data_IF_791904371689
#
_entry.id   IF_791904371689
#
_cell.length_a   1.000
_cell.length_b   1.000
_cell.length_c   1.000
_cell.angle_alpha   90.00
_cell.angle_beta   90.00
_cell.angle_gamma   90.00
#
_symmetry.space_group_name_H-M   'P 1'
#
loop_
_entity.id
_entity.type
_entity.pdbx_description
1 polymer ?
#
# COMPACT_ATOMS: atom_id res chain seq x y z
N UNK A 1 -22.56 8.64 -22.92
CA UNK A 1 -20.95 9.52 -22.50
C UNK A 1 -20.95 8.57 -20.74
N UNK A 2 -19.82 8.82 -20.30
CA UNK A 2 -18.92 8.48 -19.52
C UNK A 2 -19.24 9.91 -18.15
N UNK A 3 -19.12 9.56 -17.14
CA UNK A 3 -19.13 10.65 -16.28
C UNK A 3 -17.98 11.90 -16.40
N UNK A 4 -16.65 11.05 -16.67
CA UNK A 4 -15.72 11.82 -17.21
C UNK A 4 -15.97 13.17 -18.38
N UNK A 5 -16.56 12.12 -19.90
CA UNK A 5 -17.34 12.81 -20.91
C UNK A 5 -18.14 13.99 -20.64
N UNK A 6 -18.86 14.01 -19.47
CA UNK A 6 -19.96 14.69 -19.48
C UNK A 6 -19.65 16.07 -18.41
N UNK A 7 -18.04 15.53 -18.02
CA UNK A 7 -17.40 17.13 -16.92
C UNK A 7 -16.87 17.30 -18.14
N UNK A 8 -16.37 16.90 -18.92
CA UNK A 8 -15.13 17.73 -20.16
C UNK A 8 -16.45 18.74 -20.92
N UNK A 9 -17.47 18.22 -20.89
CA UNK A 9 -18.24 19.24 -21.43
C UNK A 9 -18.78 20.64 -20.52
N UNK A 10 -18.43 20.85 -19.55
CA UNK A 10 -18.80 21.50 -18.38
C UNK A 10 -17.84 22.79 -19.20
N UNK A 11 -18.42 24.32 -18.99
CA UNK A 11 -17.83 25.31 -19.06
C UNK A 11 -16.39 25.91 -18.22
N UNK A 12 -15.94 26.54 -18.33
CA UNK A 12 -14.59 27.25 -17.51
C UNK A 12 -14.92 27.39 -16.16
N UNK A 13 -16.60 28.49 -16.02
CA UNK A 13 -16.74 28.71 -14.93
C UNK A 13 -17.62 27.72 -14.10
N UNK A 14 -18.16 26.52 -14.76
CA UNK A 14 -18.51 25.32 -13.92
C UNK A 14 -17.52 24.64 -13.11
N UNK A 15 -16.19 24.71 -13.83
CA UNK A 15 -15.43 23.89 -13.77
C UNK A 15 -14.79 24.43 -12.58
N UNK A 16 -14.59 25.69 -12.17
CA UNK A 16 -13.96 26.36 -11.34
C UNK A 16 -14.80 27.15 -10.25
N UNK A 17 -15.96 26.11 -9.46
CA UNK A 17 -16.88 26.29 -8.89
C UNK A 17 -15.71 25.69 -7.58
N UNK A 18 -15.83 25.23 -6.59
CA UNK A 18 -15.70 24.02 -5.28
C UNK A 18 -16.15 22.92 -5.76
N UNK A 19 -17.00 22.29 -6.44
CA UNK A 19 -17.50 21.29 -6.75
C UNK A 19 -17.29 21.14 -8.01
N UNK A 20 -17.20 21.63 -8.76
CA UNK A 20 -16.29 21.52 -10.12
C UNK A 20 -14.83 21.07 -10.18
N UNK A 21 -13.90 21.66 -8.90
CA UNK A 21 -12.45 21.27 -8.33
C UNK A 21 -12.52 20.13 -8.24
N UNK A 22 -13.76 19.64 -7.01
CA UNK A 22 -13.18 18.30 -6.53
C UNK A 22 -13.64 17.25 -7.67
N UNK A 23 -14.38 17.57 -8.25
CA UNK A 23 -14.80 16.61 -9.71
C UNK A 23 -13.67 16.60 -10.24
N UNK A 24 -12.89 17.71 -10.85
CA UNK A 24 -11.58 17.32 -11.39
C UNK A 24 -10.26 16.61 -10.73
N UNK A 25 -10.18 17.22 -9.27
CA UNK A 25 -9.45 16.16 -8.85
C UNK A 25 -9.68 14.55 -8.68
N UNK A 26 -11.04 14.22 -8.56
CA UNK A 26 -11.29 12.83 -8.47
C UNK A 26 -11.20 12.20 -9.89
N UNK A 27 -11.17 12.86 -11.00
CA UNK A 27 -11.00 12.40 -12.35
C UNK A 27 -9.53 12.14 -12.54
N UNK A 28 -9.03 13.04 -11.96
CA UNK A 28 -6.84 12.92 -11.87
C UNK A 28 -6.55 11.70 -11.00
N UNK A 29 -7.36 11.77 -9.88
CA UNK A 29 -6.92 10.99 -9.32
C UNK A 29 -7.36 9.30 -9.81
N UNK A 30 -8.48 9.24 -10.37
CA UNK A 30 -8.56 8.05 -10.77
C UNK A 30 -7.93 7.88 -12.34
N UNK A 31 -7.52 8.82 -12.66
CA UNK A 31 -6.86 8.93 -14.11
C UNK A 31 -5.40 8.34 -13.58
N UNK A 32 -4.60 8.73 -12.58
CA UNK A 32 -3.38 8.50 -12.17
C UNK A 32 -3.40 7.22 -11.34
N UNK A 33 -4.53 6.28 -10.46
CA UNK A 33 -4.46 5.79 -10.41
C UNK A 33 -4.27 4.13 -11.55
N UNK A 34 -5.59 4.10 -12.52
CA UNK A 34 -5.55 3.53 -13.33
C UNK A 34 -3.90 3.35 -14.44
N UNK A 35 -3.48 4.62 -14.54
CA UNK A 35 -1.89 4.72 -15.08
C UNK A 35 -0.89 3.71 -14.14
N UNK A 36 -0.61 4.42 -12.82
CA UNK A 36 -0.11 3.83 -11.45
C UNK A 36 -0.81 1.98 -11.65
N UNK A 37 -1.37 1.50 -12.00
CA UNK A 37 -2.20 -0.05 -11.92
C UNK A 37 -1.37 -0.68 -13.05
N UNK A 38 -1.51 0.34 -14.08
CA UNK A 38 -1.08 -0.67 -15.50
C UNK A 38 0.64 -0.64 -15.51
N UNK A 39 1.46 0.30 -14.42
CA UNK A 39 2.24 -0.10 -14.56
C UNK A 39 3.24 -0.10 -13.44
N UNK A 40 2.49 -0.52 -12.55
CA UNK A 40 3.25 -1.23 -10.81
C UNK A 40 2.79 -2.64 -10.52
N UNK A 41 3.52 -3.11 -11.30
CA UNK A 41 3.59 -4.67 -11.99
C UNK A 41 4.53 -5.36 -11.54
N UNK A 42 5.35 -6.50 -11.75
CA UNK A 42 6.44 -7.61 -11.57
C UNK A 42 7.98 -7.00 -12.17
N UNK A 43 8.83 -6.60 -11.88
CA UNK A 43 10.11 -6.01 -12.38
C UNK A 43 9.60 -4.45 -12.25
N UNK A 44 8.61 -3.78 -12.14
CA UNK A 44 8.77 -2.60 -11.81
C UNK A 44 9.69 -2.08 -10.73
N UNK A 45 10.08 -0.66 -10.76
CA UNK A 45 10.27 -0.07 -9.39
C UNK A 45 9.51 0.78 -8.86
N UNK A 46 9.63 0.28 -7.63
CA UNK A 46 8.16 0.64 -6.46
C UNK A 46 8.75 2.36 -6.18
N UNK A 47 7.78 2.70 -6.34
CA UNK A 47 7.45 4.68 -5.99
C UNK A 47 8.33 4.62 -4.62
N UNK A 48 9.11 5.38 -4.68
CA UNK A 48 9.78 6.27 -3.39
C UNK A 48 8.60 6.72 -2.31
N UNK A 49 8.30 6.75 -1.16
CA UNK A 49 7.73 7.66 -0.11
C UNK A 49 8.52 7.91 1.22
N UNK A 50 8.52 8.62 1.95
CA UNK A 50 8.56 9.02 3.52
C UNK A 50 7.36 9.34 3.92
N UNK A 51 6.89 8.19 5.16
CA UNK A 51 5.75 8.38 5.64
C UNK A 51 6.27 8.77 7.31
N UNK A 52 5.35 9.01 8.60
CA UNK A 52 5.38 8.86 9.88
C UNK A 52 5.08 7.25 10.01
N UNK A 53 6.44 6.82 11.31
CA UNK A 53 5.53 5.01 11.82
C UNK A 53 4.78 5.60 12.93
N UNK A 54 4.31 4.70 13.61
CA UNK A 54 3.48 4.37 14.36
C UNK A 54 4.07 5.53 15.57
N UNK A 55 5.51 4.84 15.87
CA UNK A 55 6.52 5.71 16.83
C UNK A 55 6.87 6.96 16.70
N UNK A 56 6.28 7.75 15.75
CA UNK A 56 6.42 9.03 15.21
C UNK A 56 7.92 9.14 14.53
N UNK A 57 8.63 8.18 13.98
CA UNK A 57 9.69 8.47 13.17
C UNK A 57 9.55 8.22 11.94
N UNK A 58 10.33 8.83 11.16
CA UNK A 58 10.15 9.01 9.48
C UNK A 58 10.83 7.62 9.28
N UNK A 59 9.59 7.14 7.88
CA UNK A 59 10.32 5.89 7.00
C UNK A 59 10.25 6.05 6.20
N UNK A 60 10.83 5.49 5.34
CA UNK A 60 10.92 5.54 3.68
C UNK A 60 11.25 4.10 3.26
N UNK A 61 10.54 4.31 1.97
CA UNK A 61 11.20 2.57 1.23
C UNK A 61 12.45 2.21 0.96
N UNK A 62 13.72 3.52 0.70
CA UNK A 62 14.83 3.44 1.01
C UNK A 62 15.41 2.96 2.28
N UNK A 63 14.99 3.15 3.14
CA UNK A 63 15.36 2.51 4.03
C UNK A 63 15.55 0.91 4.74
N UNK A 64 14.56 0.15 3.33
CA UNK A 64 14.97 -0.84 2.95
C UNK A 64 15.47 -1.59 2.37
N UNK A 65 16.88 -0.55 1.36
CA UNK A 65 17.36 -1.45 0.40
C UNK A 65 18.52 -2.07 0.90
N UNK A 66 18.62 -3.18 -0.07
CA UNK A 66 19.22 -4.40 0.24
C UNK A 66 18.68 -5.94 1.15
N UNK A 67 16.93 -5.44 1.70
CA UNK A 67 16.49 -6.15 1.47
C UNK A 67 15.31 -7.30 0.92
N UNK A 68 14.69 -8.07 1.01
CA UNK A 68 13.94 -8.04 0.86
C UNK A 68 12.17 -7.97 1.27
N UNK A 69 11.35 -6.97 1.34
CA UNK A 69 10.66 -6.22 1.75
C UNK A 69 9.39 -6.65 1.47
N UNK A 70 8.17 -7.19 2.68
CA UNK A 70 6.85 -7.36 1.97
C UNK A 70 6.26 -5.91 2.12
N UNK A 71 5.61 -4.87 1.67
CA UNK A 71 4.74 -4.26 1.82
C UNK A 71 3.37 -4.41 1.95
N UNK A 72 2.54 -4.12 3.15
CA UNK A 72 1.21 -4.61 2.58
C UNK A 72 0.56 -3.58 3.46
N UNK A 73 -0.57 -3.34 2.31
CA UNK A 73 -1.61 -2.06 2.37
C UNK A 73 -2.75 -2.29 2.88
N UNK A 74 -3.35 -1.99 3.96
CA UNK A 74 -4.06 -2.68 4.67
C UNK A 74 -5.11 -1.05 5.46
N UNK A 75 -5.92 -1.53 6.25
CA UNK A 75 -6.66 -0.23 7.38
C UNK A 75 -7.58 -1.30 8.30
N UNK A 76 -7.40 0.01 9.22
CA UNK A 76 -8.04 -1.03 10.92
C UNK A 76 -9.47 -1.35 10.23
N UNK A 77 -9.88 -0.65 9.78
CA UNK A 77 -11.79 -0.39 8.75
C UNK A 77 -11.84 -1.96 8.53
N UNK A 78 -10.90 -2.43 7.64
CA UNK A 78 -10.83 -3.23 6.53
C UNK A 78 -10.72 -4.72 7.61
N UNK A 79 -11.56 -5.21 7.24
CA UNK A 79 -12.03 -7.10 7.46
C UNK A 79 -11.13 -8.12 7.27
N UNK A 80 -11.01 -7.98 5.77
CA UNK A 80 -10.21 -9.04 5.41
C UNK A 80 -9.01 -9.07 5.55
N UNK A 81 -8.40 -7.59 5.82
CA UNK A 81 -7.21 -7.11 5.93
C UNK A 81 -6.77 -7.81 7.49
N UNK A 82 -7.61 -7.55 8.48
CA UNK A 82 -7.86 -8.05 9.95
C UNK A 82 -7.74 -9.76 9.98
N UNK A 83 -8.46 -10.40 9.43
CA UNK A 83 -8.36 -11.81 8.99
C UNK A 83 -6.85 -12.03 8.14
N UNK A 84 -6.17 -11.01 7.53
CA UNK A 84 -4.85 -11.33 6.85
C UNK A 84 -3.99 -11.46 8.19
N UNK A 85 -4.35 -10.80 9.19
CA UNK A 85 -3.01 -10.35 9.88
C UNK A 85 -2.09 -11.69 11.19
N UNK A 86 -3.05 -12.51 10.78
CA UNK A 86 -2.77 -13.91 11.83
C UNK A 86 -1.62 -14.36 10.39
N UNK A 87 -1.80 -14.83 9.18
CA UNK A 87 -0.65 -15.44 8.23
C UNK A 87 0.21 -14.23 8.29
N UNK A 88 0.27 -12.85 8.11
CA UNK A 88 1.33 -11.83 8.23
C UNK A 88 2.45 -12.26 9.09
N UNK A 89 1.75 -12.34 10.83
CA UNK A 89 2.39 -12.42 11.58
C UNK A 89 3.74 -13.39 11.69
N UNK A 90 2.68 -15.10 11.03
CA UNK A 90 2.99 -16.02 11.11
C UNK A 90 4.35 -16.08 10.40
N UNK A 91 4.14 -15.20 9.18
CA UNK A 91 5.52 -15.13 8.05
C UNK A 91 6.55 -14.06 8.85
N UNK A 92 6.24 -12.78 9.54
CA UNK A 92 7.06 -12.17 9.56
C UNK A 92 8.29 -13.12 10.93
N UNK A 93 7.64 -13.90 12.02
CA UNK A 93 8.03 -14.91 12.67
C UNK A 93 9.08 -15.46 12.35
N UNK A 94 8.66 -16.34 11.04
CA UNK A 94 9.59 -16.85 10.33
C UNK A 94 11.12 -16.61 9.57
N UNK A 95 10.54 -15.12 9.49
CA UNK A 95 12.03 -14.29 8.41
C UNK A 95 12.60 -13.33 9.35
N UNK A 96 11.86 -12.66 10.62
CA UNK A 96 12.04 -12.07 11.16
C UNK A 96 13.58 -11.32 11.61
N UNK A 97 14.40 -12.78 11.93
CA UNK A 97 16.14 -12.98 12.51
C UNK A 97 16.75 -12.71 11.04
N UNK A 98 16.23 -13.01 9.89
CA UNK A 98 17.29 -12.47 8.44
C UNK A 98 17.55 -10.98 8.37
N UNK A 99 19.04 -10.89 8.29
CA UNK A 99 18.90 -9.79 8.13
C UNK A 99 19.14 -8.62 6.70
N UNK A 100 18.77 -9.69 5.88
CA UNK A 100 18.13 -9.47 4.22
C UNK A 100 16.81 -9.49 4.35
N UNK A 101 15.82 -9.55 5.12
CA UNK A 101 14.50 -9.67 4.81
C UNK A 101 13.44 -8.16 6.07
N UNK A 102 12.58 -7.38 5.47
CA UNK A 102 12.19 -6.67 6.19
C UNK A 102 10.52 -7.07 5.89
N UNK A 103 9.69 -6.18 6.90
CA UNK A 103 8.37 -6.20 6.42
C UNK A 103 7.88 -4.67 7.00
N UNK A 104 6.76 -4.34 5.94
CA UNK A 104 6.11 -2.98 6.44
C UNK A 104 4.67 -2.75 6.18
N UNK A 105 3.50 -2.23 7.12
CA UNK A 105 2.20 -2.00 6.69
C UNK A 105 2.21 -0.70 6.40
N UNK A 106 1.26 -0.03 5.34
CA UNK A 106 0.71 1.14 5.20
C UNK A 106 -0.37 1.33 5.44
N UNK A 107 -0.78 1.92 6.43
CA UNK A 107 -2.47 1.35 6.73
C UNK A 107 -2.90 2.92 5.92
N UNK A 108 -4.28 3.35 5.11
CA UNK A 108 -5.13 3.78 5.45
C UNK A 108 -5.97 4.43 6.07
N UNK A 109 -6.07 4.89 6.90
CA UNK A 109 -6.85 5.55 8.11
C UNK A 109 -6.73 6.54 8.84
N UNK A 110 -8.22 7.15 9.05
CA UNK A 110 -8.09 8.99 9.40
C UNK A 110 -8.49 8.74 10.64
N UNK A 111 -8.80 7.57 11.10
CA UNK A 111 -8.87 7.67 12.37
C UNK A 111 -7.61 6.74 13.15
N UNK A 112 -6.35 8.02 13.92
CA UNK A 112 -5.14 7.23 14.11
C UNK A 112 -5.77 6.82 15.38
N UNK A 113 -6.40 6.22 16.20
CA UNK A 113 -6.65 5.83 17.64
C UNK A 113 -7.62 4.85 16.91
N UNK A 114 -8.07 4.37 16.03
CA UNK A 114 -8.78 3.14 15.71
C UNK A 114 -7.31 2.16 14.72
N UNK A 115 -6.89 2.66 14.41
CA UNK A 115 -5.19 2.37 13.35
C UNK A 115 -4.22 2.10 14.56
N UNK A 116 -4.05 2.52 15.69
CA UNK A 116 -3.01 1.87 16.98
C UNK A 116 -3.87 1.15 17.53
N UNK A 117 -4.91 0.99 17.85
CA UNK A 117 -5.75 0.12 18.47
C UNK A 117 -5.50 -1.49 17.54
N UNK A 118 -6.10 -1.35 16.27
CA UNK A 118 -6.07 -2.71 15.56
C UNK A 118 -4.17 -2.88 15.33
N UNK A 119 -3.28 -2.09 15.22
CA UNK A 119 -1.87 -2.47 15.39
C UNK A 119 -1.80 -3.39 16.66
N UNK A 120 -1.97 -2.57 17.84
CA UNK A 120 -2.25 -3.24 19.18
C UNK A 120 -2.83 -4.76 19.29
N UNK A 121 -3.96 -4.82 18.62
CA UNK A 121 -5.27 -6.35 19.00
C UNK A 121 -4.23 -7.43 18.25
N UNK A 122 -3.84 -6.65 17.21
CA UNK A 122 -3.43 -8.01 15.98
C UNK A 122 -1.88 -8.17 16.19
N UNK A 123 -1.72 -7.61 17.50
CA UNK A 123 -0.28 -7.39 17.75
C UNK A 123 0.57 -7.78 16.14
N UNK A 124 0.80 -6.44 15.69
CA UNK A 124 1.30 -6.37 14.34
C UNK A 124 2.98 -5.50 14.68
N UNK A 125 3.69 -6.80 15.33
CA UNK A 125 5.27 -6.36 15.51
C UNK A 125 6.19 -5.74 14.81
N UNK A 126 5.92 -5.45 13.46
CA UNK A 126 7.09 -5.04 12.15
C UNK A 126 6.68 -3.18 12.11
N UNK A 127 7.57 -2.22 11.53
CA UNK A 127 7.39 -1.17 11.37
C UNK A 127 5.64 -0.90 10.95
N UNK A 128 4.71 0.19 11.02
CA UNK A 128 3.66 0.50 11.04
C UNK A 128 3.77 1.96 10.27
N UNK A 129 3.25 2.46 9.07
CA UNK A 129 3.19 3.71 8.81
C UNK A 129 1.40 4.47 7.85
N UNK A 130 1.08 5.33 8.33
CA UNK A 130 0.10 5.54 8.03
C UNK A 130 0.32 6.71 6.56
N UNK A 131 -0.93 6.40 5.31
CA UNK A 131 -0.75 6.99 4.35
C UNK A 131 -1.62 8.35 4.30
N UNK A 132 -2.44 8.17 5.65
CA UNK A 132 -3.72 9.93 5.49
C UNK A 132 -2.92 10.45 5.87
N UNK A 133 -1.80 10.84 6.64
CA UNK A 133 -0.90 11.67 6.60
C UNK A 133 -0.71 12.47 5.70
N UNK A 134 -0.32 12.05 4.25
CA UNK A 134 0.18 12.79 2.77
C UNK A 134 -2.03 13.33 2.45
N UNK A 135 -1.93 14.65 2.03
CA UNK A 135 -3.20 14.71 1.08
C UNK A 135 -3.82 13.48 -0.04
N UNK A 136 -4.91 13.08 0.28
CA UNK A 136 -5.66 12.57 -0.89
C UNK A 136 -5.54 13.28 -2.06
N UNK A 137 -5.20 12.24 -2.76
CA UNK A 137 -5.33 13.19 -4.90
C UNK A 137 -4.51 11.98 -5.74
N UNK A 138 -3.79 12.79 -6.71
CA UNK A 138 -3.03 11.86 -7.27
C UNK A 138 -1.55 11.77 -7.38
N UNK A 139 -1.19 11.95 -6.36
CA UNK A 139 0.12 11.78 -6.00
C UNK A 139 0.53 11.39 -4.43
N UNK A 140 -0.95 10.81 -3.78
CA UNK A 140 -0.82 9.92 -2.59
C UNK A 140 0.06 8.61 -3.04
N UNK A 141 0.24 7.91 -1.78
CA UNK A 141 1.15 6.55 -1.73
C UNK A 141 0.38 5.40 -2.50
N UNK A 142 -0.61 5.33 -2.12
CA UNK A 142 -1.60 4.47 -2.43
C UNK A 142 -2.12 4.38 -4.20
N UNK A 143 -1.98 5.85 -4.42
CA UNK A 143 -2.19 5.99 -5.63
C UNK A 143 -0.77 5.74 -7.07
N UNK A 144 -0.19 6.20 -6.16
CA UNK A 144 0.99 6.26 -7.10
C UNK A 144 1.67 4.40 -7.03
N UNK A 145 0.87 3.65 -5.97
CA UNK A 145 1.09 1.82 -6.26
C UNK A 145 -0.07 1.36 -6.68
N UNK A 146 -1.03 2.17 -7.60
CA UNK A 146 -2.25 2.08 -8.30
C UNK A 146 -3.06 0.95 -6.97
N UNK A 147 -3.24 1.45 -5.71
CA UNK A 147 -3.54 0.55 -5.02
C UNK A 147 -5.06 1.19 -4.55
N UNK A 148 -5.85 -0.17 -4.75
CA UNK A 148 -7.37 0.72 -4.51
C UNK A 148 -8.13 -0.95 -4.11
N UNK A 149 -7.82 -1.93 -3.43
CA UNK A 149 -8.15 -2.66 -3.01
C UNK A 149 -7.60 -3.22 -2.16
N UNK A 150 -8.30 -3.60 -0.94
CA UNK A 150 -7.59 -4.28 0.52
C UNK A 150 -8.00 -5.43 1.13
N UNK A 151 -6.81 -6.04 1.17
CA UNK A 151 -5.37 -5.93 1.41
C UNK A 151 -4.82 -6.05 -0.34
N UNK A 152 -3.69 -5.20 -0.08
CA UNK A 152 -2.83 -5.44 -1.50
C UNK A 152 -1.08 -5.59 -0.70
N UNK A 153 -0.99 -6.65 -1.25
CA UNK A 153 0.96 -6.97 -0.44
C UNK A 153 1.76 -7.24 -1.80
N UNK A 154 2.54 -6.37 -1.62
CA UNK A 154 3.98 -6.71 -2.37
C UNK A 154 5.18 -7.34 -2.12
N UNK A 155 6.25 -8.15 -2.86
CA UNK A 155 6.90 -8.25 -2.06
C UNK A 155 8.15 -7.47 -3.26
N UNK A 156 9.34 -6.78 -2.30
CA UNK A 156 10.10 -5.97 -2.98
C UNK A 156 12.07 -6.32 -2.79
N UNK A 157 12.47 -6.20 -4.10
CA UNK A 157 13.49 -6.86 -4.12
C UNK A 157 14.70 -5.88 -3.40
N UNK A 158 15.77 -6.64 -3.15
CA UNK A 158 16.62 -5.61 -2.30
C UNK A 158 17.30 -4.26 -2.97
N UNK A 159 16.76 -4.10 -4.61
CA UNK A 159 17.61 -3.24 -5.40
C UNK A 159 15.97 -2.09 -5.51
N UNK A 160 14.77 -2.11 -4.77
CA UNK A 160 13.75 -1.69 -5.04
C UNK A 160 12.84 -1.88 -6.43
N UNK A 161 12.77 -3.83 -7.02
CA UNK A 161 12.14 -3.84 -8.07
C UNK A 161 10.82 -4.79 -7.46
N UNK A 162 10.02 -4.41 -7.58
CA UNK A 162 8.21 -5.68 -7.49
C UNK A 162 8.64 -7.11 -8.09
N UNK A 163 8.82 -7.94 -7.76
CA UNK A 163 8.59 -9.36 -7.53
C UNK A 163 7.32 -10.03 -7.93
N UNK A 164 6.22 -9.56 -6.73
CA UNK A 164 5.33 -9.97 -6.60
C UNK A 164 4.33 -9.00 -6.06
N UNK A 165 3.51 -9.21 -7.00
CA UNK A 165 2.15 -8.14 -6.38
C UNK A 165 1.10 -9.00 -6.09
N UNK A 166 0.26 -9.10 -5.14
CA UNK A 166 -0.98 -9.68 -4.51
C UNK A 166 -2.10 -8.77 -4.27
N UNK A 167 -3.40 -8.89 -4.97
CA UNK A 167 -4.34 -7.99 -4.66
C UNK A 167 -5.74 -9.26 -3.80
N UNK A 168 -6.15 -8.73 -2.40
CA UNK A 168 -7.03 -9.25 -1.57
C UNK A 168 -5.61 -10.35 -1.45
N UNK A 169 -6.49 -11.54 0.01
CA UNK A 169 -6.09 -12.71 0.71
C UNK A 169 -6.17 -13.84 0.69
N UNK A 170 -5.78 -14.91 0.20
CA UNK A 170 -5.79 -15.89 0.01
C UNK A 170 -5.02 -16.91 0.99
N UNK A 171 -5.14 -17.68 2.31
CA UNK A 171 -4.29 -19.16 2.60
C UNK A 171 -3.91 -19.74 1.87
N UNK A 172 -4.77 -20.24 0.67
CA UNK A 172 -4.22 -21.24 0.08
C UNK A 172 -3.55 -20.84 -1.06
N UNK A 173 -2.88 -19.77 -1.64
CA UNK A 173 -2.54 -19.12 -2.59
C UNK A 173 -1.73 -17.87 -2.32
N UNK A 174 -1.14 -17.53 -1.16
CA UNK A 174 -0.10 -16.75 -0.53
C UNK A 174 1.29 -16.69 -1.64
N UNK A 175 1.13 -16.31 -2.71
CA UNK A 175 2.18 -15.39 -3.96
C UNK A 175 2.93 -15.23 -2.93
N UNK A 176 3.28 -14.02 -2.45
CA UNK A 176 4.69 -13.52 -1.01
C UNK A 176 5.17 -14.62 -0.46
N UNK A 177 4.22 -15.62 0.41
CA UNK A 177 4.84 -17.04 1.13
C UNK A 177 5.35 -17.60 0.26
N UNK A 178 4.88 -18.04 -0.93
CA UNK A 178 5.52 -19.26 -1.93
C UNK A 178 6.80 -18.58 -2.78
N UNK A 179 6.88 -17.22 -2.91
CA UNK A 179 8.05 -16.38 -3.39
C UNK A 179 9.24 -16.17 -2.41
N UNK A 180 8.84 -15.96 -1.16
CA UNK A 180 9.93 -16.18 -0.29
C UNK A 180 10.30 -16.99 0.35
N UNK A 181 9.81 -18.18 0.69
CA UNK A 181 10.10 -20.13 0.43
C UNK A 181 11.11 -19.99 -0.63
N UNK A 182 10.82 -19.78 -2.24
CA UNK A 182 11.75 -20.17 -3.21
C UNK A 182 13.36 -19.55 -3.06
N UNK A 183 13.54 -17.84 -2.35
CA UNK A 183 14.51 -17.00 -2.61
C UNK A 183 15.34 -17.31 -0.96
N UNK A 184 14.72 -17.85 0.09
CA UNK A 184 15.09 -18.20 1.26
C UNK A 184 15.21 -19.90 1.81
N UNK A 185 14.61 -20.46 0.76
CA UNK A 185 14.46 -21.93 1.03
C UNK A 185 13.78 -22.01 2.19
N UNK A 186 13.18 -23.52 2.66
CA UNK A 186 12.38 -23.80 3.53
C UNK A 186 13.54 -23.46 4.81
N UNK A 187 12.78 -23.22 5.92
CA UNK A 187 13.72 -23.53 6.82
C UNK A 187 13.82 -24.25 7.87
#
# INVERSE_FOLDING_TARGET
>A
KTRQELFDLLSPEAKDTPAGREMEEYFATNRAWKQADSLITEGAQAPEFTLTGIDGQKVSLSDFRGKYLVLDFWGSWCGPCREANPYLRALYERYKDRSDFAMLSLALDRDDAAWREAVRTDSLCWPQVNMCEEPAGPTSVNVRYGVSLYPTQMLISPDGQILVRQNGFRPDHDAIAARLEELFGQP
#
